data_IF_029151095304
#
_entry.id   IF_029151095304
#
_cell.length_a   1.000
_cell.length_b   1.000
_cell.length_c   1.000
_cell.angle_alpha   90.00
_cell.angle_beta   90.00
_cell.angle_gamma   90.00
#
_symmetry.space_group_name_H-M   'P 1'
#
loop_
_entity.id
_entity.type
_entity.pdbx_description
1 polymer ?
#
# COMPACT_ATOMS: atom_id res chain seq x y z
N UNK A 1 -14.62 17.03 -15.75
CA UNK A 1 -12.97 17.56 -15.63
C UNK A 1 -12.05 16.56 -14.61
N UNK A 2 -11.14 16.47 -14.98
CA UNK A 2 -10.68 15.38 -14.17
C UNK A 2 -9.09 15.48 -13.25
N UNK A 3 -9.07 15.41 -12.42
CA UNK A 3 -8.05 16.78 -11.45
C UNK A 3 -6.58 15.45 -11.55
N UNK A 4 -5.65 16.10 -11.92
CA UNK A 4 -4.51 14.97 -12.02
C UNK A 4 -3.57 15.64 -11.45
N UNK A 5 -4.35 16.44 -9.47
CA UNK A 5 -4.01 16.97 -8.18
C UNK A 5 -2.92 15.41 -7.62
N UNK A 6 -1.25 15.91 -7.35
CA UNK A 6 -0.71 14.61 -7.16
C UNK A 6 -0.63 14.57 -5.34
N UNK A 7 -1.58 14.74 -4.62
CA UNK A 7 -1.08 14.95 -2.91
C UNK A 7 -2.37 14.36 -2.04
N UNK A 8 -1.99 12.95 -2.08
CA UNK A 8 -3.34 12.14 -1.03
C UNK A 8 -4.55 13.34 -0.40
N UNK A 9 -3.80 14.01 0.60
CA UNK A 9 -4.30 15.28 1.47
C UNK A 9 -5.81 15.71 0.48
N UNK A 10 -4.89 16.49 -0.52
CA UNK A 10 -5.25 17.39 -1.57
C UNK A 10 -7.15 17.10 -2.03
N UNK A 11 -6.87 15.36 -2.48
CA UNK A 11 -7.49 14.21 -3.48
C UNK A 11 -8.99 14.14 -2.69
N UNK A 12 -8.37 13.99 -0.90
CA UNK A 12 -9.67 13.82 0.16
C UNK A 12 -10.41 15.50 0.16
N UNK A 13 -9.44 16.10 0.26
CA UNK A 13 -10.55 17.09 0.31
C UNK A 13 -11.57 17.95 -0.75
N UNK A 14 -11.30 17.62 -1.68
CA UNK A 14 -11.83 17.68 -2.65
C UNK A 14 -12.97 16.96 -2.74
N UNK A 15 -13.00 15.57 -2.73
CA UNK A 15 -13.93 14.89 -2.65
C UNK A 15 -14.92 15.21 -1.25
N UNK A 16 -14.09 15.71 -0.33
CA UNK A 16 -15.40 16.35 0.43
C UNK A 16 -15.94 17.23 0.23
N UNK A 17 -15.55 18.41 -0.65
CA UNK A 17 -15.64 19.46 -0.97
C UNK A 17 -16.91 19.71 -1.90
N UNK A 18 -17.21 18.11 -2.60
CA UNK A 18 -17.75 17.93 -3.72
C UNK A 18 -17.02 18.79 -5.29
N UNK A 19 -15.97 18.84 -4.92
CA UNK A 19 -14.72 19.65 -6.20
C UNK A 19 -14.77 18.31 -7.26
N UNK A 20 -14.81 16.52 -6.40
CA UNK A 20 -15.12 15.77 -7.16
C UNK A 20 -15.73 14.44 -6.74
N UNK A 21 -16.27 13.64 -7.72
CA UNK A 21 -17.51 12.72 -7.22
C UNK A 21 -17.03 11.39 -7.29
N UNK A 22 -15.23 11.06 -7.66
CA UNK A 22 -14.78 9.90 -7.99
C UNK A 22 -13.29 9.94 -6.95
N UNK A 23 -12.73 9.70 -6.10
CA UNK A 23 -10.75 9.54 -5.68
C UNK A 23 -10.61 8.14 -6.07
N UNK A 24 -9.31 8.30 -6.67
CA UNK A 24 -8.63 7.44 -7.04
C UNK A 24 -7.66 6.77 -5.51
N UNK A 25 -7.51 6.36 -5.54
CA UNK A 25 -6.34 5.65 -4.54
C UNK A 25 -6.01 6.37 -3.07
N UNK A 26 -7.06 6.53 -2.46
CA UNK A 26 -7.14 7.06 -0.79
C UNK A 26 -5.59 7.03 -0.30
N UNK A 27 -5.23 7.69 0.52
CA UNK A 27 -4.39 7.14 1.49
C UNK A 27 -4.49 6.00 2.24
N UNK A 28 -4.10 4.97 2.95
CA UNK A 28 -4.22 3.65 4.18
C UNK A 28 -4.75 4.86 5.36
N UNK A 29 -4.33 6.00 5.94
CA UNK A 29 -4.70 6.56 6.73
C UNK A 29 -5.42 6.88 7.22
N UNK A 30 -6.01 8.06 5.91
CA UNK A 30 -7.86 8.31 5.23
C UNK A 30 -8.41 7.67 5.82
N UNK A 31 -8.64 6.04 5.56
CA UNK A 31 -10.02 5.01 4.96
C UNK A 31 -10.73 5.69 6.56
N UNK A 32 -10.99 5.60 7.48
CA UNK A 32 -11.86 5.87 8.81
C UNK A 32 -12.50 6.60 8.36
N UNK A 33 -11.80 7.88 8.38
CA UNK A 33 -12.58 9.27 7.71
C UNK A 33 -13.41 8.92 6.61
N UNK A 34 -13.18 8.02 5.55
CA UNK A 34 -14.09 7.73 4.76
C UNK A 34 -14.78 6.78 4.54
N UNK A 35 -14.57 6.10 5.71
CA UNK A 35 -15.56 5.34 6.18
C UNK A 35 -16.69 5.23 7.29
N UNK A 36 -16.46 6.25 7.48
CA UNK A 36 -17.39 7.31 8.55
C UNK A 36 -18.45 8.31 8.02
N UNK A 37 -17.91 8.78 7.08
CA UNK A 37 -18.74 9.76 6.08
C UNK A 37 -20.25 8.89 5.18
N UNK A 38 -21.03 9.43 5.83
CA UNK A 38 -22.39 8.64 5.41
C UNK A 38 -22.83 9.17 4.49
N UNK A 39 -22.37 10.25 3.40
CA UNK A 39 -22.53 10.64 1.87
C UNK A 39 -21.30 9.49 1.09
N UNK A 40 -20.32 9.06 1.66
CA UNK A 40 -20.04 8.79 0.61
C UNK A 40 -19.62 7.13 0.29
N UNK A 41 -19.09 6.47 -0.60
CA UNK A 41 -19.25 4.89 -1.07
C UNK A 41 -18.03 4.18 -0.74
N UNK A 42 -16.90 3.68 0.35
CA UNK A 42 -16.00 3.31 0.07
C UNK A 42 -15.89 1.78 -0.36
N UNK A 43 -15.11 1.69 -1.80
CA UNK A 43 -14.75 0.06 -2.36
C UNK A 43 -13.48 -0.60 -2.10
N UNK A 44 -13.92 -1.09 -1.48
CA UNK A 44 -12.26 -1.98 -0.83
C UNK A 44 -12.36 -3.35 -1.85
N UNK A 45 -11.34 -3.66 -2.75
CA UNK A 45 -11.12 -4.70 -3.08
C UNK A 45 -9.91 -5.33 -2.80
N UNK A 46 -9.73 -6.94 -2.77
CA UNK A 46 -7.99 -7.61 -2.90
C UNK A 46 -7.38 -7.20 -3.80
N UNK A 47 -6.41 -6.69 -3.31
CA UNK A 47 -5.41 -6.18 -4.90
C UNK A 47 -4.88 -7.52 -5.09
N UNK A 48 -4.74 -7.32 -6.68
CA UNK A 48 -3.49 -8.64 -7.29
C UNK A 48 -2.28 -8.06 -7.67
N UNK A 49 -1.69 -7.71 -6.79
CA UNK A 49 -0.57 -6.64 -6.40
C UNK A 49 0.32 -7.29 -5.32
N UNK A 50 1.74 -7.32 -5.41
CA UNK A 50 2.79 -7.54 -4.12
C UNK A 50 3.93 -6.34 -4.28
N UNK A 51 4.25 -6.14 -3.34
CA UNK A 51 5.39 -5.23 -3.13
C UNK A 51 6.75 -5.69 -2.00
N UNK A 52 7.91 -5.69 -2.76
CA UNK A 52 9.01 -6.21 -2.37
C UNK A 52 10.04 -4.79 -2.46
N UNK A 53 10.64 -5.40 -1.30
CA UNK A 53 12.62 -4.81 -1.69
C UNK A 53 13.29 -5.16 -2.72
N UNK A 54 13.96 -4.84 -3.36
CA UNK A 54 14.23 -5.30 -4.72
C UNK A 54 16.11 -4.77 -4.22
N UNK A 55 16.75 -6.15 -4.09
CA UNK A 55 18.25 -5.91 -4.01
C UNK A 55 18.99 -5.57 -5.17
N UNK A 56 19.71 -4.50 -5.28
CA UNK A 56 20.54 -4.61 -6.58
C UNK A 56 21.85 -5.44 -6.52
N UNK A 57 22.32 -6.53 -7.12
CA UNK A 57 23.11 -7.50 -6.93
C UNK A 57 24.02 -6.99 -7.35
N UNK A 58 24.38 -6.15 -8.00
CA UNK A 58 25.70 -5.86 -8.94
C UNK A 58 26.64 -4.92 -8.36
N UNK A 59 25.98 -4.20 -7.22
CA UNK A 59 26.61 -3.42 -6.07
C UNK A 59 27.15 -4.09 -4.82
N UNK A 60 28.11 -4.07 -4.71
CA UNK A 60 28.52 -4.46 -3.30
C UNK A 60 27.99 -3.35 -2.16
N UNK A 61 27.65 -3.74 -0.74
CA UNK A 61 27.51 -5.29 -0.17
C UNK A 61 26.49 -6.56 -0.75
N UNK A 62 25.53 -5.76 -1.40
CA UNK A 62 24.29 -6.50 -1.79
C UNK A 62 24.33 -7.62 -2.83
N UNK A 63 25.59 -7.44 -3.77
CA UNK A 63 25.80 -8.40 -4.34
C UNK A 63 25.76 -10.10 -3.27
N UNK A 64 26.62 -10.21 -2.47
CA UNK A 64 26.57 -11.00 -1.71
C UNK A 64 25.51 -11.67 -0.70
N UNK A 65 24.94 -12.62 -1.01
CA UNK A 65 23.53 -13.62 -0.92
C UNK A 65 23.72 -13.21 0.80
N UNK A 66 24.34 -13.71 1.74
CA UNK A 66 24.18 -13.33 3.31
C UNK A 66 24.38 -12.13 3.54
N UNK A 67 24.53 -10.97 3.22
CA UNK A 67 24.10 -9.63 3.31
C UNK A 67 22.70 -9.38 3.07
N UNK A 68 21.99 -9.93 1.85
CA UNK A 68 20.69 -9.70 1.49
C UNK A 68 19.78 -10.26 2.78
N UNK A 69 19.99 -11.63 2.84
CA UNK A 69 19.44 -12.49 3.87
C UNK A 69 19.40 -11.64 5.26
N UNK A 70 20.83 -11.10 5.66
CA UNK A 70 20.28 -10.34 7.17
C UNK A 70 19.89 -9.49 7.12
N UNK A 71 19.33 -8.49 6.11
CA UNK A 71 18.61 -7.90 5.62
C UNK A 71 17.48 -7.87 5.66
N UNK A 72 16.89 -8.88 4.86
CA UNK A 72 15.52 -9.56 4.74
C UNK A 72 14.82 -10.09 5.75
N UNK A 73 15.72 -10.64 7.16
CA UNK A 73 15.18 -11.04 8.12
C UNK A 73 15.38 -9.73 9.51
N UNK A 74 16.16 -8.63 9.21
CA UNK A 74 15.86 -7.40 9.82
C UNK A 74 14.71 -6.71 9.82
N UNK A 75 13.87 -7.08 8.44
CA UNK A 75 12.51 -6.75 8.63
C UNK A 75 11.74 -7.00 9.00
N UNK A 76 11.15 -5.90 10.43
CA UNK A 76 9.49 -6.26 11.21
C UNK A 76 8.56 -5.73 10.37
N UNK A 77 8.34 -7.01 9.38
CA UNK A 77 6.96 -7.43 8.89
C UNK A 77 5.93 -6.58 9.62
N UNK A 78 5.55 -7.15 10.80
CA UNK A 78 4.36 -6.70 11.38
C UNK A 78 4.36 -4.99 12.18
N UNK A 79 5.32 -4.15 12.19
CA UNK A 79 5.53 -3.10 12.36
C UNK A 79 5.13 -2.10 11.10
N UNK A 80 5.40 -2.67 9.64
CA UNK A 80 5.46 -1.98 8.41
C UNK A 80 3.59 -2.39 8.67
N UNK A 81 3.29 -3.28 8.41
CA UNK A 81 1.79 -3.68 8.08
C UNK A 81 0.65 -2.56 8.98
N UNK A 82 1.31 -2.42 10.17
CA UNK A 82 0.48 -1.26 10.86
C UNK A 82 1.03 -0.23 10.47
N UNK A 83 2.12 0.29 10.75
CA UNK A 83 2.54 1.56 10.85
C UNK A 83 2.17 2.38 9.09
N UNK A 84 2.18 1.25 8.20
CA UNK A 84 2.28 2.03 6.63
C UNK A 84 0.79 1.52 6.15
N UNK A 85 0.51 0.17 5.82
CA UNK A 85 -0.82 -0.47 5.58
C UNK A 85 -2.36 -0.23 6.65
N UNK A 86 -1.85 0.43 7.62
CA UNK A 86 -3.41 0.46 8.75
C UNK A 86 -4.15 -0.82 8.54
N UNK A 87 -3.39 -2.27 7.96
CA UNK A 87 -4.59 -3.05 8.08
C UNK A 87 -4.88 -3.25 6.97
N UNK A 88 -4.72 -2.70 5.55
CA UNK A 88 -5.26 -3.16 4.29
C UNK A 88 -4.36 -3.64 3.58
N UNK A 89 -3.43 -4.63 3.96
CA UNK A 89 -2.23 -5.41 3.35
C UNK A 89 -1.74 -6.44 4.57
N UNK A 90 -1.63 -7.58 3.54
CA UNK A 90 -0.99 -8.99 4.74
C UNK A 90 0.84 -9.28 3.99
N UNK A 91 1.15 -9.63 4.78
CA UNK A 91 2.77 -9.83 4.53
C UNK A 91 2.40 -11.32 3.29
N UNK A 92 3.45 -11.12 2.52
CA UNK A 92 3.83 -12.15 1.33
C UNK A 92 4.41 -13.01 2.06
N UNK A 93 3.99 -13.99 1.55
CA UNK A 93 4.47 -15.57 1.83
C UNK A 93 5.28 -16.15 0.49
N UNK A 94 5.11 -15.39 -0.73
CA UNK A 94 5.37 -15.37 -1.80
C UNK A 94 5.19 -14.58 -2.76
N UNK A 95 6.29 -14.56 -4.48
CA UNK A 95 6.22 -13.53 -5.11
C UNK A 95 4.82 -12.88 -5.95
N UNK A 96 4.06 -13.87 -6.02
CA UNK A 96 2.73 -14.48 -6.15
C UNK A 96 1.29 -13.43 -5.21
N UNK A 97 0.61 -12.70 -5.48
CA UNK A 97 -0.45 -12.54 -4.67
C UNK A 97 -1.34 -13.59 -3.99
N UNK A 98 -1.40 -13.45 -2.77
CA UNK A 98 -1.74 -14.67 -1.84
C UNK A 98 -2.67 -15.55 -2.81
N UNK A 99 -4.08 -14.61 -3.19
CA UNK A 99 -5.23 -15.21 -4.14
C UNK A 99 -4.91 -16.09 -5.22
N UNK A 100 -3.64 -15.70 -5.97
CA UNK A 100 -3.18 -16.99 -7.22
C UNK A 100 -2.76 -18.21 -6.98
N UNK A 101 -2.32 -18.06 -5.90
CA UNK A 101 -1.81 -19.36 -5.32
C UNK A 101 -2.40 -20.31 -4.76
N UNK A 102 -4.05 -19.96 -4.56
CA UNK A 102 -5.02 -20.66 -3.74
C UNK A 102 -4.80 -20.69 -2.34
N UNK A 103 -3.63 -19.42 -1.68
CA UNK A 103 -3.68 -19.81 -0.19
C UNK A 103 -4.94 -18.48 0.80
#
# INVERSE_FOLDING_TARGET
>A
MVDLGSGGTGRLSKLLTGECDVSAWPAASQLSILRDDPRLRLTLRPGMNIAYLAFNTDKPPLNNPAVRHALALAINNQRLMQSIYYGTAETAASIFASRLVGL
#
